data_IF_097819153064
#
_entry.id   IF_097819153064
#
_cell.length_a   1.000
_cell.length_b   1.000
_cell.length_c   1.000
_cell.angle_alpha   90.00
_cell.angle_beta   90.00
_cell.angle_gamma   90.00
#
_symmetry.space_group_name_H-M   'P 1'
#
loop_
_entity.id
_entity.type
_entity.pdbx_description
1 polymer ?
#
# COMPACT_ATOMS: atom_id res chain seq x y z
N UNK A 1 -14.31 -43.29 5.27
CA UNK A 1 -13.56 -42.76 3.87
C UNK A 1 -12.50 -41.88 4.40
N UNK A 2 -11.35 -42.68 3.88
CA UNK A 2 -9.89 -41.90 3.96
C UNK A 2 -9.97 -40.50 2.69
N UNK A 3 -9.99 -39.47 3.28
CA UNK A 3 -9.00 -38.06 2.53
C UNK A 3 -7.66 -38.48 1.80
N UNK A 4 -8.45 -37.76 0.22
CA UNK A 4 -6.67 -38.06 0.08
C UNK A 4 -6.42 -36.71 0.40
N UNK A 5 -4.84 -36.79 0.68
CA UNK A 5 -3.87 -35.74 1.33
C UNK A 5 -3.43 -35.33 -0.21
N UNK A 6 -3.48 -33.86 -0.28
CA UNK A 6 -2.60 -33.39 -1.73
C UNK A 6 -1.16 -33.22 -0.94
N UNK A 7 -0.62 -33.93 -2.31
CA UNK A 7 1.03 -33.71 -1.46
C UNK A 7 1.79 -32.96 -1.30
N UNK A 8 2.42 -32.40 -0.86
CA UNK A 8 3.41 -31.72 -0.54
C UNK A 8 4.49 -31.46 -1.01
N UNK A 9 4.94 -32.13 -2.16
CA UNK A 9 6.28 -32.34 -2.72
C UNK A 9 5.84 -32.15 -4.77
N UNK A 10 5.94 -30.88 -4.89
CA UNK A 10 6.20 -31.02 -6.38
C UNK A 10 7.64 -31.02 -6.90
N UNK A 11 7.83 -32.45 -7.26
CA UNK A 11 9.08 -32.99 -7.79
C UNK A 11 8.28 -33.11 -9.18
N UNK A 12 8.83 -32.78 -9.86
CA UNK A 12 7.96 -33.02 -11.41
C UNK A 12 6.67 -33.10 -12.47
N UNK A 13 6.89 -32.07 -12.29
CA UNK A 13 5.55 -31.59 -13.71
C UNK A 13 5.86 -32.90 -14.62
N UNK A 14 4.59 -33.83 -15.33
CA UNK A 14 4.78 -34.71 -15.73
C UNK A 14 4.77 -33.90 -17.24
N UNK A 15 5.67 -34.34 -18.55
CA UNK A 15 5.35 -33.77 -19.47
C UNK A 15 4.48 -34.11 -20.31
N UNK A 16 3.36 -34.70 -19.55
CA UNK A 16 2.03 -35.03 -20.48
C UNK A 16 1.13 -33.72 -19.94
N UNK A 17 1.03 -32.73 -19.45
CA UNK A 17 0.07 -32.00 -19.43
C UNK A 17 0.30 -30.18 -20.35
N UNK A 18 1.72 -30.11 -21.32
CA UNK A 18 2.05 -29.25 -22.00
C UNK A 18 1.97 -28.23 -21.10
N UNK A 19 2.10 -26.86 -21.73
CA UNK A 19 1.96 -25.62 -21.46
C UNK A 19 0.97 -25.31 -20.73
N UNK A 20 0.90 -24.92 -19.35
CA UNK A 20 -0.16 -24.65 -18.07
C UNK A 20 -1.10 -23.18 -18.24
N UNK A 21 -1.91 -23.06 -18.12
CA UNK A 21 -2.11 -21.54 -18.74
C UNK A 21 -1.74 -20.71 -17.66
N UNK A 22 -1.46 -19.56 -18.05
CA UNK A 22 -0.66 -18.33 -17.31
C UNK A 22 -2.24 -17.31 -17.03
N UNK A 23 -2.55 -16.95 -15.81
CA UNK A 23 -3.02 -15.35 -16.13
C UNK A 23 -2.59 -14.16 -17.39
N UNK A 24 -3.60 -14.09 -17.93
CA UNK A 24 -3.74 -13.00 -19.00
C UNK A 24 -3.57 -11.82 -17.86
N UNK A 25 -2.70 -10.73 -18.30
CA UNK A 25 -2.69 -9.32 -17.27
C UNK A 25 -2.48 -8.28 -18.31
N UNK A 26 -2.82 -8.56 -19.67
CA UNK A 26 -3.04 -7.44 -20.62
C UNK A 26 -3.94 -6.66 -20.05
N UNK A 27 -4.63 -6.72 -19.49
CA UNK A 27 -5.71 -5.67 -19.39
C UNK A 27 -5.12 -4.83 -18.39
N UNK A 28 -4.43 -5.04 -17.58
CA UNK A 28 -2.97 -4.24 -16.46
C UNK A 28 -2.27 -3.71 -17.86
N UNK A 29 -1.56 -4.47 -17.77
CA UNK A 29 -0.06 -3.63 -18.70
C UNK A 29 0.21 -5.21 -19.49
N UNK A 30 0.22 -4.50 -20.66
CA UNK A 30 0.80 -5.42 -22.02
C UNK A 30 1.91 -6.13 -21.79
N UNK A 31 2.86 -5.53 -20.86
CA UNK A 31 4.23 -6.04 -21.13
C UNK A 31 4.80 -5.55 -19.64
N UNK A 32 5.67 -6.04 -18.88
CA UNK A 32 6.53 -5.36 -17.46
C UNK A 32 7.85 -4.13 -18.18
N UNK A 33 8.03 -3.68 -19.48
CA UNK A 33 8.44 -2.76 -19.68
C UNK A 33 7.59 -1.87 -20.70
N UNK A 34 5.89 -2.21 -20.19
CA UNK A 34 5.57 -1.37 -21.23
C UNK A 34 5.47 0.16 -20.92
N UNK A 35 5.64 1.31 -21.38
CA UNK A 35 5.51 2.16 -21.29
C UNK A 35 4.30 3.39 -20.35
N UNK A 36 3.11 2.50 -20.18
CA UNK A 36 2.26 2.79 -19.39
C UNK A 36 2.59 2.77 -17.82
N UNK A 37 3.23 1.43 -17.79
CA UNK A 37 3.93 1.51 -16.23
C UNK A 37 5.05 2.40 -15.67
N UNK A 38 5.84 2.99 -16.43
CA UNK A 38 6.56 4.18 -16.14
C UNK A 38 5.76 5.40 -15.83
N UNK A 39 4.62 5.55 -16.85
CA UNK A 39 4.05 6.82 -17.62
C UNK A 39 2.74 6.67 -16.12
N UNK A 40 2.59 6.12 -15.67
CA UNK A 40 1.47 5.77 -14.36
C UNK A 40 2.38 5.84 -12.66
N UNK A 41 3.58 5.28 -12.69
CA UNK A 41 4.31 6.02 -11.99
C UNK A 41 5.00 7.06 -11.61
N UNK A 42 5.24 7.76 -12.83
CA UNK A 42 5.59 9.27 -12.89
C UNK A 42 4.58 10.08 -12.43
N UNK A 43 3.34 9.82 -13.07
CA UNK A 43 1.91 10.16 -12.63
C UNK A 43 1.65 10.01 -11.32
N UNK A 44 1.55 9.11 -10.50
CA UNK A 44 1.80 8.51 -9.38
C UNK A 44 2.52 9.38 -8.28
N UNK A 45 3.55 9.79 -8.63
CA UNK A 45 4.63 10.51 -7.83
C UNK A 45 4.48 12.40 -7.99
N UNK A 46 4.10 12.72 -8.95
CA UNK A 46 3.77 13.68 -9.22
C UNK A 46 1.98 13.81 -8.28
N UNK A 47 0.91 13.47 -8.68
CA UNK A 47 -0.40 13.02 -7.96
C UNK A 47 -0.23 13.07 -6.24
N UNK A 48 0.88 12.39 -5.62
CA UNK A 48 0.39 12.26 -4.09
C UNK A 48 1.92 13.33 -4.15
N UNK A 49 2.69 13.69 -4.72
CA UNK A 49 3.22 15.12 -4.48
C UNK A 49 2.09 16.49 -3.90
N UNK A 50 1.11 16.62 -5.09
CA UNK A 50 0.36 17.73 -5.40
C UNK A 50 -0.98 17.53 -4.61
N UNK A 51 -0.94 16.39 -4.37
CA UNK A 51 -2.31 15.78 -3.29
C UNK A 51 -1.80 16.66 -1.89
N UNK A 52 -0.88 16.45 -1.91
CA UNK A 52 -0.54 16.63 -0.02
C UNK A 52 -0.06 18.04 -0.04
N UNK A 53 0.60 18.66 -1.10
CA UNK A 53 0.69 20.61 -1.48
C UNK A 53 -0.86 20.68 -1.22
N UNK A 54 -1.72 20.22 -1.90
CA UNK A 54 -3.22 21.36 -1.86
C UNK A 54 -3.89 20.89 -0.90
N UNK A 55 -3.81 19.57 -0.06
CA UNK A 55 -5.09 19.56 0.84
C UNK A 55 -4.53 19.28 2.74
N UNK A 56 -3.13 19.00 2.63
CA UNK A 56 -2.53 18.83 3.76
C UNK A 56 -2.70 20.20 4.88
N UNK A 57 -2.96 20.02 5.96
CA UNK A 57 -3.16 21.45 7.06
C UNK A 57 -4.93 21.97 6.34
N UNK A 58 -5.58 21.18 5.53
CA UNK A 58 -6.60 22.41 4.57
C UNK A 58 -7.93 21.75 5.06
N UNK A 59 -7.93 20.21 4.90
CA UNK A 59 -9.67 19.42 5.00
C UNK A 59 -10.16 20.27 5.51
N UNK A 60 -10.19 20.81 6.82
CA UNK A 60 -11.54 21.36 7.60
C UNK A 60 -11.87 23.01 6.74
N UNK A 61 -10.83 23.45 6.08
CA UNK A 61 -11.50 24.68 5.34
C UNK A 61 -12.33 24.25 3.75
N UNK A 62 -12.26 23.09 3.55
CA UNK A 62 -12.91 23.40 2.27
C UNK A 62 -14.39 22.85 2.18
N UNK A 63 -15.29 23.50 0.93
CA UNK A 63 -16.22 23.17 0.94
C UNK A 63 -16.39 22.01 0.26
N UNK A 64 -17.53 21.60 0.53
CA UNK A 64 -18.49 20.32 -0.04
C UNK A 64 -18.20 19.99 -1.70
N UNK A 65 -17.59 20.64 -2.50
CA UNK A 65 -17.04 20.77 -3.54
C UNK A 65 -15.59 20.15 -4.23
N UNK A 66 -14.68 20.94 -2.53
CA UNK A 66 -13.31 21.08 -2.50
C UNK A 66 -13.20 19.76 -2.03
N UNK A 67 -13.84 19.31 -0.56
CA UNK A 67 -13.60 17.96 -0.24
C UNK A 67 -14.16 16.79 -0.97
N UNK A 68 -15.17 16.68 -2.27
CA UNK A 68 -15.45 15.88 -3.05
C UNK A 68 -14.06 16.16 -3.82
N UNK A 69 -13.53 17.22 -4.63
CA UNK A 69 -12.29 17.01 -5.15
C UNK A 69 -10.85 16.74 -4.89
N UNK A 70 -10.81 16.33 -3.31
CA UNK A 70 -9.87 15.77 -2.89
C UNK A 70 -10.52 14.30 -2.61
N UNK A 71 -11.42 13.82 -2.60
CA UNK A 71 -12.07 12.31 -2.51
C UNK A 71 -11.63 11.57 -3.73
N UNK A 72 -12.17 12.42 -5.06
CA UNK A 72 -12.20 11.66 -6.30
C UNK A 72 -10.42 11.73 -6.80
N UNK A 73 -9.34 12.49 -6.71
CA UNK A 73 -8.10 12.75 -6.44
C UNK A 73 -7.38 11.89 -5.90
N UNK A 74 -7.81 11.26 -4.54
CA UNK A 74 -7.12 10.21 -3.53
C UNK A 74 -7.62 9.10 -4.52
N UNK A 75 -9.33 8.96 -4.69
CA UNK A 75 -9.44 8.13 -5.20
C UNK A 75 -8.44 7.65 -6.54
N UNK A 76 -8.21 8.44 -7.46
CA UNK A 76 -7.84 8.14 -8.66
C UNK A 76 -6.13 7.78 -8.49
N UNK A 77 -5.50 8.23 -7.18
CA UNK A 77 -4.41 8.04 -7.05
C UNK A 77 -4.78 6.36 -5.97
N UNK A 78 -5.42 6.22 -5.68
CA UNK A 78 -5.31 4.40 -4.83
C UNK A 78 -5.72 3.78 -6.20
N UNK A 79 -6.52 3.84 -7.10
CA UNK A 79 -6.81 3.28 -8.62
C UNK A 79 -5.09 2.90 -9.31
N UNK A 80 -4.53 3.68 -9.34
CA UNK A 80 -3.51 3.57 -10.05
C UNK A 80 -1.99 2.63 -9.61
N UNK A 81 -2.37 2.99 -7.72
CA UNK A 81 -1.67 2.60 -7.28
C UNK A 81 -1.78 0.97 -7.23
N UNK A 82 -3.03 0.86 -7.51
CA UNK A 82 -4.02 -0.20 -7.19
C UNK A 82 -3.57 -1.28 -8.34
N UNK A 83 -3.82 -0.45 -9.53
CA UNK A 83 -3.03 -1.43 -10.97
C UNK A 83 -1.72 -1.87 -10.58
N UNK A 84 -0.67 -1.13 -10.41
CA UNK A 84 0.54 -1.41 -10.48
C UNK A 84 1.25 -2.15 -9.79
N UNK A 85 0.86 -2.52 -8.33
CA UNK A 85 0.58 -3.35 -7.40
C UNK A 85 0.35 -4.62 -7.78
N UNK A 86 -1.12 -4.42 -8.25
CA UNK A 86 -1.87 -5.95 -8.82
C UNK A 86 -1.19 -6.34 -10.06
N UNK A 87 -0.61 -5.61 -10.91
CA UNK A 87 -0.03 -6.16 -12.01
C UNK A 87 1.67 -6.93 -11.48
N UNK A 88 2.02 -5.98 -10.74
CA UNK A 88 3.98 -6.43 -9.69
C UNK A 88 3.32 -8.04 -9.20
N UNK A 89 2.38 -7.47 -8.40
CA UNK A 89 2.06 -9.44 -7.42
C UNK A 89 1.10 -10.27 -8.11
N UNK A 90 0.61 -10.30 -8.91
CA UNK A 90 0.32 -11.29 -10.26
C UNK A 90 1.34 -11.48 -11.11
N UNK A 91 1.98 -10.71 -11.56
CA UNK A 91 3.32 -11.32 -12.21
C UNK A 91 4.03 -12.15 -11.45
N UNK A 92 4.38 -11.81 -10.36
CA UNK A 92 5.34 -12.43 -9.23
C UNK A 92 5.00 -13.93 -8.97
N UNK A 93 3.24 -13.87 -8.81
CA UNK A 93 2.71 -14.54 -8.54
C UNK A 93 2.65 -15.92 -9.54
N UNK A 94 2.62 -15.95 -10.67
CA UNK A 94 2.97 -16.54 -11.95
C UNK A 94 4.22 -17.75 -11.80
N UNK A 95 5.17 -16.99 -11.13
CA UNK A 95 6.42 -17.89 -10.71
C UNK A 95 7.42 -17.15 -9.76
N UNK A 96 7.24 -17.79 -8.60
CA UNK A 96 7.22 -17.08 -7.39
C UNK A 96 9.22 -17.42 -7.08
N UNK A 97 9.52 -18.24 -7.78
CA UNK A 97 11.20 -18.91 -7.96
C UNK A 97 12.08 -17.68 -9.06
N UNK A 98 11.34 -17.38 -9.96
CA UNK A 98 12.03 -15.57 -11.03
C UNK A 98 12.55 -14.75 -10.11
N UNK A 99 13.46 -14.43 -10.08
CA UNK A 99 14.42 -13.55 -9.83
C UNK A 99 13.95 -11.76 -10.44
N UNK A 100 13.89 -11.94 -11.91
CA UNK A 100 13.08 -10.68 -12.29
C UNK A 100 12.20 -9.79 -12.06
N UNK A 101 11.07 -11.45 -11.99
CA UNK A 101 9.60 -10.99 -11.14
C UNK A 101 9.77 -10.59 -9.77
N UNK A 102 10.65 -11.53 -8.91
CA UNK A 102 10.51 -10.59 -7.33
C UNK A 102 11.17 -9.46 -7.75
N UNK A 103 12.39 -8.98 -8.65
CA UNK A 103 12.75 -7.98 -8.14
C UNK A 103 11.72 -6.62 -8.91
N UNK A 104 11.03 -7.14 -10.09
CA UNK A 104 9.96 -6.00 -10.54
C UNK A 104 8.95 -5.75 -9.50
N UNK A 105 8.72 -6.16 -8.41
CA UNK A 105 7.83 -6.43 -7.29
C UNK A 105 8.14 -5.56 -6.08
N UNK A 106 9.38 -5.58 -6.14
CA UNK A 106 10.59 -4.62 -5.06
C UNK A 106 10.66 -3.70 -5.31
N UNK A 107 11.15 -3.38 -6.62
CA UNK A 107 11.44 -1.73 -7.10
C UNK A 107 9.94 -1.40 -7.25
N UNK A 108 8.83 -2.04 -7.78
CA UNK A 108 7.12 -1.62 -7.41
C UNK A 108 6.84 -0.78 -6.01
N UNK A 109 6.91 -2.05 -5.70
CA UNK A 109 6.38 -1.64 -3.93
C UNK A 109 7.00 -0.21 -3.35
N UNK A 110 8.68 -0.70 -3.79
CA UNK A 110 9.58 0.90 -2.91
C UNK A 110 9.05 2.21 -3.03
N UNK A 111 9.02 2.36 -4.79
CA UNK A 111 8.02 3.42 -5.59
C UNK A 111 6.85 3.70 -4.80
N UNK A 112 6.03 3.04 -4.88
CA UNK A 112 4.37 2.86 -4.45
C UNK A 112 4.77 3.37 -3.06
N UNK A 113 5.55 3.21 -1.83
CA UNK A 113 5.20 3.40 -0.55
C UNK A 113 5.92 4.68 -0.31
N UNK A 114 7.05 5.23 -1.01
CA UNK A 114 7.92 6.40 -1.36
C UNK A 114 6.90 7.53 -1.44
N UNK A 115 6.28 6.98 -2.73
CA UNK A 115 5.11 8.26 -3.21
C UNK A 115 4.16 8.07 -2.08
N UNK A 116 3.51 7.22 -1.83
CA UNK A 116 2.59 7.64 -0.85
C UNK A 116 2.50 7.53 0.77
N UNK A 117 3.44 8.07 1.02
CA UNK A 117 4.28 8.62 2.41
C UNK A 117 3.57 9.85 2.70
N UNK A 118 3.86 10.92 1.06
CA UNK A 118 3.04 12.04 1.53
C UNK A 118 1.40 12.01 1.74
N UNK A 119 0.95 11.02 1.79
CA UNK A 119 -0.43 11.22 2.03
C UNK A 119 -1.06 10.46 3.18
N UNK A 120 -0.18 9.85 4.05
CA UNK A 120 -0.11 9.43 5.44
C UNK A 120 -1.21 10.98 6.46
N UNK A 121 -1.22 12.02 6.58
CA UNK A 121 -1.86 13.15 6.61
C UNK A 121 -3.43 12.87 6.09
N UNK A 122 -3.65 12.17 5.25
CA UNK A 122 -5.50 11.84 4.31
C UNK A 122 -5.91 11.79 5.99
N UNK A 123 -6.22 10.31 6.09
CA UNK A 123 -6.92 9.48 7.25
C UNK A 123 -6.65 10.32 8.35
N UNK A 124 -5.52 11.02 8.50
CA UNK A 124 -5.46 11.39 10.17
C UNK A 124 -6.31 12.64 9.79
N UNK A 125 -6.02 13.90 9.85
CA UNK A 125 -6.98 14.71 8.95
C UNK A 125 -8.20 14.74 9.07
N UNK A 126 -8.41 13.58 8.33
CA UNK A 126 -9.56 13.11 8.27
C UNK A 126 -11.17 12.85 9.38
N UNK A 127 -9.85 12.19 9.97
CA UNK A 127 -10.43 12.12 11.53
C UNK A 127 -10.52 12.77 12.41
N UNK A 128 -10.02 14.04 12.64
CA UNK A 128 -10.09 15.21 12.88
C UNK A 128 -11.01 15.85 12.55
N UNK A 129 -11.78 16.17 11.50
CA UNK A 129 -12.93 16.65 10.91
C UNK A 129 -13.74 16.89 12.26
N UNK A 130 -14.52 17.82 12.31
CA UNK A 130 -15.27 17.99 13.56
C UNK A 130 -16.52 17.43 12.65
N UNK A 131 -18.02 16.47 13.56
CA UNK A 131 -18.49 15.63 13.09
C UNK A 131 -19.85 16.64 12.50
N UNK A 132 -20.24 17.52 12.89
CA UNK A 132 -21.37 18.63 12.63
C UNK A 132 -20.64 18.81 11.08
N UNK A 133 -19.49 19.59 10.90
CA UNK A 133 -19.01 20.17 9.68
C UNK A 133 -18.83 19.24 8.72
N UNK A 134 -18.27 17.65 9.19
CA UNK A 134 -18.51 17.02 7.87
C UNK A 134 -19.88 16.27 7.26
N UNK A 135 -20.95 15.91 8.51
CA UNK A 135 -22.15 15.92 7.96
C UNK A 135 -23.28 17.42 7.38
N UNK A 136 -22.90 18.07 7.37
CA UNK A 136 -22.99 19.82 7.21
C UNK A 136 -22.49 19.17 5.03
N UNK A 137 -21.31 19.33 5.22
CA UNK A 137 -20.95 19.40 3.69
C UNK A 137 -21.53 17.78 3.30
N UNK A 138 -21.58 16.69 3.55
CA UNK A 138 -22.46 15.52 3.25
C UNK A 138 -23.46 16.01 2.65
N UNK A 139 -24.26 17.16 3.81
CA UNK A 139 -25.69 16.90 3.09
C UNK A 139 -25.83 17.89 1.94
N UNK A 140 -24.85 18.97 1.56
CA UNK A 140 -24.88 19.87 0.61
C UNK A 140 -24.56 19.46 -1.42
N UNK A 141 -23.65 17.89 -0.97
CA UNK A 141 -23.46 17.20 -2.39
C UNK A 141 -23.70 16.19 -2.02
N UNK A 142 -25.18 15.71 -2.95
CA UNK A 142 -25.23 14.14 -3.02
C UNK A 142 -24.56 13.17 -3.68
N UNK A 143 -23.32 14.16 -4.45
CA UNK A 143 -22.16 13.59 -5.19
C UNK A 143 -21.21 13.45 -4.08
N UNK A 144 -20.67 13.92 -2.58
CA UNK A 144 -20.00 13.75 -1.54
C UNK A 144 -20.70 13.25 -1.01
N UNK A 145 -22.48 12.77 -0.78
CA UNK A 145 -22.41 11.87 0.37
C UNK A 145 -22.72 10.63 -0.55
N UNK A 146 -22.04 10.14 -2.00
CA UNK A 146 -22.18 8.79 -2.50
C UNK A 146 -20.61 7.98 -1.17
N UNK A 147 -20.24 9.02 -1.18
CA UNK A 147 -18.76 8.46 -0.72
C UNK A 147 -18.89 8.45 1.35
N UNK A 148 -20.04 8.63 1.48
CA UNK A 148 -20.15 8.52 3.35
C UNK A 148 -19.95 7.32 3.88
N UNK A 149 -19.96 5.94 2.95
CA UNK A 149 -19.71 4.80 3.56
C UNK A 149 -17.88 4.72 3.78
N UNK A 150 -17.09 5.45 3.05
CA UNK A 150 -16.16 5.61 3.00
C UNK A 150 -15.80 6.19 4.01
N UNK A 151 -16.37 7.21 4.43
CA UNK A 151 -16.33 8.48 5.36
C UNK A 151 -16.18 7.48 6.95
N UNK A 152 -17.45 6.33 6.90
CA UNK A 152 -17.70 5.95 7.88
C UNK A 152 -16.31 5.46 8.53
N UNK A 153 -16.29 4.17 7.36
CA UNK A 153 -15.19 3.36 7.57
C UNK A 153 -13.85 4.14 7.88
N UNK A 154 -13.41 5.06 7.37
CA UNK A 154 -12.52 5.88 7.61
C UNK A 154 -12.34 6.30 9.50
N UNK A 155 -13.69 6.76 9.98
CA UNK A 155 -14.03 7.09 10.94
C UNK A 155 -14.52 5.92 12.03
N UNK A 156 -14.56 4.80 11.79
CA UNK A 156 -15.02 3.96 12.83
C UNK A 156 -13.92 3.26 13.89
N UNK A 157 -12.86 3.92 13.52
CA UNK A 157 -12.13 3.43 14.62
C UNK A 157 -11.61 5.05 15.75
N UNK A 158 -12.48 5.71 15.19
CA UNK A 158 -12.17 7.07 16.24
C UNK A 158 -12.53 7.11 17.13
N UNK A 159 -13.59 6.75 17.63
CA UNK A 159 -14.20 5.97 19.19
C UNK A 159 -12.95 5.53 20.25
N UNK A 160 -11.95 4.99 19.35
CA UNK A 160 -10.81 3.84 19.82
C UNK A 160 -9.02 5.18 19.54
N UNK A 161 -9.30 6.19 18.93
CA UNK A 161 -8.18 6.37 19.25
C UNK A 161 -8.29 7.89 20.36
N UNK A 162 -7.03 7.76 21.33
CA UNK A 162 -6.52 8.27 22.03
C UNK A 162 -7.31 9.80 22.48
N UNK A 163 -7.67 10.28 23.86
CA UNK A 163 -7.87 11.55 23.84
C UNK A 163 -6.57 12.72 23.38
N UNK A 164 -7.29 14.06 22.95
CA UNK A 164 -6.37 15.37 22.52
C UNK A 164 -5.02 15.55 22.95
N UNK A 165 -4.98 15.37 24.48
CA UNK A 165 -3.99 15.65 25.25
C UNK A 165 -2.61 14.18 24.67
N UNK A 166 -3.17 12.83 24.73
CA UNK A 166 -2.32 11.94 24.24
C UNK A 166 -2.06 12.06 22.96
N UNK A 167 -2.73 12.74 22.18
CA UNK A 167 -2.78 12.40 20.81
C UNK A 167 -1.66 13.76 20.66
N UNK A 168 -1.91 14.55 21.19
CA UNK A 168 -0.57 15.94 21.29
C UNK A 168 0.75 15.24 21.73
N UNK A 169 0.74 14.59 22.52
CA UNK A 169 2.00 13.67 22.84
C UNK A 169 2.33 12.96 22.14
N UNK A 170 1.88 12.19 21.34
CA UNK A 170 2.14 11.37 20.49
C UNK A 170 2.40 11.84 18.99
N UNK A 171 1.88 12.85 18.64
CA UNK A 171 2.25 13.85 17.68
C UNK A 171 3.75 14.31 17.59
N UNK A 172 3.83 14.58 18.90
CA UNK A 172 5.69 15.26 19.24
C UNK A 172 6.20 13.99 19.08
N UNK A 173 6.02 12.49 19.41
CA UNK A 173 6.69 11.52 18.97
C UNK A 173 6.82 10.69 17.80
N UNK A 174 5.87 11.31 16.59
CA UNK A 174 5.60 10.76 15.57
C UNK A 174 6.75 10.89 14.77
N UNK A 175 7.68 11.93 14.95
CA UNK A 175 8.85 11.60 14.69
C UNK A 175 10.18 10.42 14.55
N UNK A 176 9.23 9.61 15.81
CA UNK A 176 10.03 8.59 16.15
C UNK A 176 9.09 7.11 16.64
N UNK A 177 7.58 7.23 16.21
CA UNK A 177 6.67 5.96 16.45
C UNK A 177 7.02 4.74 15.16
N UNK A 178 5.54 4.17 15.35
CA UNK A 178 5.89 2.65 14.90
C UNK A 178 6.23 2.71 13.46
N UNK A 179 6.19 3.49 12.47
CA UNK A 179 7.21 3.52 11.20
C UNK A 179 8.57 3.77 11.39
N UNK A 180 8.94 4.63 12.26
CA UNK A 180 10.46 4.70 12.45
C UNK A 180 10.70 3.47 13.24
N UNK A 181 9.97 2.69 14.38
CA UNK A 181 10.26 1.52 14.95
C UNK A 181 10.21 0.30 13.87
N UNK A 182 9.46 0.16 13.03
CA UNK A 182 9.58 -0.50 11.98
C UNK A 182 10.89 -0.60 11.08
N UNK A 183 10.87 0.54 10.99
CA UNK A 183 12.29 0.99 9.74
C UNK A 183 13.00 0.55 10.46
N UNK A 184 13.62 0.75 12.20
CA UNK A 184 14.43 0.17 12.85
C UNK A 184 14.47 -0.81 13.45
N UNK A 185 13.65 -1.98 13.21
CA UNK A 185 13.45 -3.22 13.23
C UNK A 185 14.02 -3.48 12.01
N UNK A 186 13.40 -3.31 10.77
CA UNK A 186 13.95 -3.46 9.68
C UNK A 186 15.14 -3.74 9.16
N UNK A 187 16.02 -2.77 9.88
CA UNK A 187 17.81 -2.19 9.92
C UNK A 187 18.27 -3.04 10.55
N UNK A 188 17.79 -3.69 12.00
CA UNK A 188 18.79 -3.88 12.68
C UNK A 188 18.26 -5.38 12.36
N UNK A 189 17.26 -6.14 12.06
CA UNK A 189 17.08 -7.15 11.33
C UNK A 189 17.71 -7.55 10.14
N UNK A 190 18.54 -6.92 9.41
CA UNK A 190 18.67 -7.13 8.04
C UNK A 190 20.47 -6.47 8.21
N UNK A 191 20.81 -6.02 9.42
CA UNK A 191 21.96 -5.96 9.90
C UNK A 191 22.52 -7.40 10.47
N UNK A 192 21.84 -8.51 10.64
CA UNK A 192 21.80 -9.11 12.24
C UNK A 192 23.10 -10.35 11.20
N UNK A 193 24.01 -10.40 11.31
CA UNK A 193 25.33 -11.71 11.23
C UNK A 193 25.28 -12.80 12.05
N UNK A 194 25.87 -13.57 11.71
CA UNK A 194 25.86 -15.45 12.56
C UNK A 194 27.17 -16.07 11.68
N UNK A 195 27.68 -16.16 12.90
CA UNK A 195 28.77 -17.28 12.31
C UNK A 195 28.37 -18.87 12.11
N UNK A 196 28.20 -19.74 11.25
CA UNK A 196 27.67 -21.20 11.27
C UNK A 196 28.77 -21.45 10.29
N UNK A 197 29.19 -22.77 10.64
CA UNK A 197 29.98 -23.42 10.37
C UNK A 197 31.67 -23.02 9.99
N UNK A 198 31.80 -21.52 10.50
CA UNK A 198 32.96 -20.83 10.08
C UNK A 198 33.03 -19.83 9.16
N UNK A 199 31.65 -19.97 8.82
CA UNK A 199 30.77 -18.56 7.39
C UNK A 199 30.12 -17.82 8.12
N UNK A 200 30.60 -16.24 8.21
CA UNK A 200 29.34 -15.54 8.44
C UNK A 200 28.31 -15.25 7.44
N UNK A 201 27.17 -15.40 8.05
CA UNK A 201 25.98 -15.30 7.31
C UNK A 201 24.96 -14.40 7.57
N UNK A 202 23.83 -13.87 6.63
CA UNK A 202 22.94 -12.72 7.53
C UNK A 202 21.70 -13.79 7.51
N UNK A 203 20.84 -13.61 8.15
CA UNK A 203 19.68 -14.14 8.85
C UNK A 203 19.06 -14.93 7.86
N UNK A 204 18.39 -14.58 6.56
CA UNK A 204 18.15 -15.16 5.57
C UNK A 204 18.60 -16.64 5.15
N UNK A 205 20.25 -16.46 5.36
CA UNK A 205 21.37 -17.35 4.99
C UNK A 205 21.40 -18.52 6.02
N UNK A 206 21.68 -18.13 7.62
CA UNK A 206 20.89 -18.88 8.79
C UNK A 206 20.25 -19.55 8.78
N UNK A 207 19.10 -19.01 8.68
CA UNK A 207 17.42 -20.42 8.75
C UNK A 207 17.40 -20.47 7.72
N UNK A 208 17.91 -21.03 6.75
CA UNK A 208 17.71 -21.78 5.44
C UNK A 208 19.38 -22.77 5.27
N UNK A 209 19.63 -22.99 6.51
CA UNK A 209 20.60 -23.92 6.69
C UNK A 209 19.69 -25.55 7.25
#
# INVERSE_FOLDING_TARGET
MPHPAFDAHATGGDAALGPLPEWDLSDLYAAPDAPEIRRDLDWLEEACRAFAADYQGRLATLDAAGLLGAVLRYERIEQVAGRLMSYAGLRYYQHTTDGERAKFLSDTQDRVTDFTTALVFWPLEFNRLEEAHLESLLGQSPELNRYRPLFERMRAMKPYQLSDELERFLHDRSTVGAAAWNRLFDETIAALTFEVEGETLNLEGALNC
#
